data_IF_871859207415
#
_entry.id   IF_871859207415
#
_cell.length_a   1.000
_cell.length_b   1.000
_cell.length_c   1.000
_cell.angle_alpha   90.00
_cell.angle_beta   90.00
_cell.angle_gamma   90.00
#
_symmetry.space_group_name_H-M   'P 1'
#
loop_
_entity.id
_entity.type
_entity.pdbx_description
1 polymer ?
#
# COMPACT_ATOMS: atom_id res chain seq x y z
N UNK A 1 -6.95 -1.14 -5.48
CA UNK A 1 -6.36 -2.47 -5.24
C UNK A 1 -5.31 -2.12 -3.70
N UNK A 2 -5.33 -3.42 -2.70
CA UNK A 2 -4.37 -3.83 -1.61
C UNK A 2 -3.71 -5.01 -1.52
N UNK A 3 -1.84 -4.58 -1.60
CA UNK A 3 -1.33 -5.72 -1.74
C UNK A 3 -0.39 -5.13 -1.26
N UNK A 4 0.36 -6.12 -0.29
CA UNK A 4 1.62 -6.13 0.46
C UNK A 4 3.10 -6.60 -0.36
N UNK A 5 3.65 -5.70 -1.18
CA UNK A 5 4.40 -6.48 -2.42
C UNK A 5 5.94 -5.99 -1.35
N UNK A 6 7.05 -6.67 -1.06
CA UNK A 6 7.87 -6.90 -1.02
C UNK A 6 8.99 -6.31 -2.09
N UNK A 7 10.14 -6.13 -1.59
CA UNK A 7 11.22 -5.33 -2.70
C UNK A 7 11.79 -6.90 -3.11
N UNK A 8 11.70 -7.93 -3.38
CA UNK A 8 12.22 -9.10 -4.05
C UNK A 8 11.01 -9.59 -5.39
N UNK A 9 11.73 -10.17 -6.30
CA UNK A 9 11.96 -10.10 -8.01
C UNK A 9 10.13 -10.54 -8.07
N UNK A 10 9.74 -11.57 -7.18
CA UNK A 10 8.19 -12.15 -7.80
C UNK A 10 7.41 -11.35 -7.51
N UNK A 11 7.45 -10.40 -6.31
CA UNK A 11 6.25 -9.25 -5.46
C UNK A 11 6.68 -8.40 -6.96
N UNK A 12 7.81 -7.95 -7.03
CA UNK A 12 8.10 -6.58 -8.27
C UNK A 12 7.86 -7.12 -9.63
N UNK A 13 7.64 -8.12 -9.62
CA UNK A 13 6.93 -8.71 -11.51
C UNK A 13 5.50 -8.76 -10.95
N UNK A 14 5.19 -8.68 -10.07
CA UNK A 14 3.25 -8.54 -9.31
C UNK A 14 3.21 -6.84 -9.94
N UNK A 15 4.10 -6.60 -9.31
CA UNK A 15 3.73 -5.05 -9.32
C UNK A 15 3.75 -4.31 -11.15
N UNK A 16 4.61 -5.11 -11.24
CA UNK A 16 5.01 -4.59 -12.79
C UNK A 16 3.46 -4.87 -14.12
N UNK A 17 3.49 -6.52 -13.61
CA UNK A 17 1.81 -6.86 -13.96
C UNK A 17 0.98 -6.04 -14.02
N UNK A 18 0.27 -5.22 -12.51
CA UNK A 18 -0.49 -4.33 -12.76
C UNK A 18 -0.64 -2.87 -13.29
N UNK A 19 1.25 -2.25 -13.28
CA UNK A 19 1.33 -1.34 -13.75
C UNK A 19 1.26 -1.66 -15.53
N UNK A 20 1.13 -2.56 -16.00
CA UNK A 20 1.37 -3.30 -17.28
C UNK A 20 -0.18 -3.28 -17.67
N UNK A 21 -1.14 -3.59 -16.86
CA UNK A 21 -2.45 -3.82 -16.93
C UNK A 21 -2.91 -2.54 -16.99
N UNK A 22 -2.62 -1.31 -15.93
CA UNK A 22 -3.46 -0.04 -16.09
C UNK A 22 -3.14 0.64 -17.17
N UNK A 23 -1.23 0.14 -17.98
CA UNK A 23 -0.86 0.96 -19.14
C UNK A 23 -1.34 0.22 -20.79
N UNK A 24 -2.29 -0.66 -20.37
CA UNK A 24 -2.29 -1.42 -21.83
C UNK A 24 -4.30 -0.87 -21.33
N UNK A 25 -4.92 -0.92 -20.44
CA UNK A 25 -6.31 -0.27 -20.26
C UNK A 25 -6.02 1.43 -20.68
N UNK A 26 -5.10 2.23 -20.72
CA UNK A 26 -5.10 3.81 -20.62
C UNK A 26 -5.76 4.19 -19.17
N UNK A 27 -5.56 3.52 -18.10
CA UNK A 27 -5.76 4.55 -16.94
C UNK A 27 -4.72 4.49 -16.11
N UNK A 28 -5.05 5.89 -15.47
CA UNK A 28 -3.84 6.13 -14.85
C UNK A 28 -3.55 5.19 -13.61
N UNK A 29 -2.28 4.92 -12.73
CA UNK A 29 -1.37 4.22 -11.90
C UNK A 29 -1.50 4.75 -10.75
N UNK A 30 -1.92 4.68 -9.56
CA UNK A 30 -1.40 5.36 -8.55
C UNK A 30 -0.78 4.53 -7.41
N UNK A 31 0.11 4.55 -7.00
CA UNK A 31 1.13 3.65 -6.35
C UNK A 31 1.05 4.49 -4.45
N UNK A 32 0.34 3.91 -3.41
CA UNK A 32 0.36 4.82 -2.09
C UNK A 32 1.02 3.70 -1.32
N UNK A 33 2.04 4.24 -0.69
CA UNK A 33 2.66 3.24 0.49
C UNK A 33 2.42 3.57 1.59
N UNK A 34 1.61 2.74 2.38
CA UNK A 34 1.17 2.46 3.63
C UNK A 34 1.74 1.76 4.94
N UNK A 35 1.99 2.53 5.79
CA UNK A 35 3.01 1.56 6.90
C UNK A 35 2.14 2.07 8.20
N UNK A 36 2.72 1.17 9.03
CA UNK A 36 2.64 2.08 10.25
C UNK A 36 3.77 0.76 11.46
N UNK A 37 4.29 1.56 12.72
CA UNK A 37 5.17 1.15 13.82
C UNK A 37 4.86 -0.41 13.51
N UNK A 38 5.90 -1.37 14.54
CA UNK A 38 6.01 -2.90 14.60
C UNK A 38 4.53 -3.24 15.83
N UNK A 39 5.22 -2.40 16.44
CA UNK A 39 4.59 -2.30 17.70
C UNK A 39 2.69 -2.02 17.87
N UNK A 40 2.75 -0.95 16.74
CA UNK A 40 0.70 -0.76 16.40
C UNK A 40 0.56 -2.12 15.65
N UNK A 41 1.48 -2.58 14.59
CA UNK A 41 0.99 -3.57 14.11
C UNK A 41 0.59 -4.84 14.53
N UNK A 42 1.29 -4.79 15.62
CA UNK A 42 1.61 -5.90 16.64
C UNK A 42 -0.21 -6.02 17.30
N UNK A 43 0.04 -4.57 18.10
CA UNK A 43 -1.33 -4.42 18.82
C UNK A 43 -2.74 -4.80 18.10
N UNK A 44 -2.53 -3.96 16.69
CA UNK A 44 -3.56 -4.31 15.48
C UNK A 44 -3.72 -5.76 15.38
N UNK A 45 -2.70 -6.43 15.16
CA UNK A 45 -3.10 -8.32 15.32
C UNK A 45 -3.53 -8.58 16.03
N UNK A 46 -3.66 -8.40 17.81
CA UNK A 46 -3.64 -8.89 18.62
C UNK A 46 -5.65 -8.53 18.39
N UNK A 47 -6.04 -7.29 17.67
CA UNK A 47 -7.21 -6.56 18.27
C UNK A 47 -8.38 -8.13 17.90
N UNK A 48 -9.64 -7.92 18.76
CA UNK A 48 -10.22 -9.12 18.65
C UNK A 48 -10.98 -9.45 17.70
N UNK A 49 -10.90 -7.95 16.57
CA UNK A 49 -11.84 -8.60 15.36
C UNK A 49 -10.74 -10.01 14.41
N UNK A 50 -9.38 -9.33 14.44
CA UNK A 50 -8.69 -10.31 13.70
C UNK A 50 -8.52 -11.65 14.43
N UNK A 51 -7.66 -11.77 15.57
CA UNK A 51 -6.96 -12.71 16.22
C UNK A 51 -8.48 -13.51 16.44
N UNK A 52 -9.04 -12.75 17.62
CA UNK A 52 -10.59 -13.73 18.18
C UNK A 52 -11.51 -14.43 16.85
N UNK A 53 -11.86 -13.98 15.95
CA UNK A 53 -12.79 -14.23 15.18
C UNK A 53 -12.41 -15.13 14.10
N UNK A 54 -10.50 -15.43 13.99
CA UNK A 54 -9.69 -16.38 13.35
C UNK A 54 -10.24 -15.69 11.29
N UNK A 55 -10.08 -14.04 11.53
CA UNK A 55 -10.41 -13.71 10.47
C UNK A 55 -8.99 -13.43 9.92
N UNK A 56 -7.83 -13.35 10.09
CA UNK A 56 -6.37 -13.36 9.55
C UNK A 56 -6.17 -14.53 9.18
N UNK A 57 -5.46 -14.20 8.20
CA UNK A 57 -4.57 -15.49 7.24
C UNK A 57 -2.78 -15.68 8.31
N UNK A 58 -2.64 -14.83 8.76
CA UNK A 58 -1.46 -14.54 9.32
C UNK A 58 -2.00 -14.71 11.08
N UNK A 59 -1.41 -15.98 11.59
CA UNK A 59 -1.74 -15.55 13.20
C UNK A 59 -0.71 -16.01 13.77
N UNK A 60 0.15 -16.12 13.32
CA UNK A 60 2.10 -16.06 14.12
C UNK A 60 2.82 -14.60 14.49
N UNK A 61 2.57 -14.02 15.86
CA UNK A 61 3.46 -12.47 15.44
C UNK A 61 4.93 -12.78 15.41
N UNK A 62 5.45 -13.62 15.67
CA UNK A 62 6.99 -13.54 15.61
C UNK A 62 6.80 -13.79 14.24
N UNK A 63 6.08 -14.39 13.06
CA UNK A 63 6.15 -14.05 11.69
C UNK A 63 6.13 -12.78 10.52
N UNK A 64 4.41 -12.15 11.88
CA UNK A 64 4.76 -10.75 11.28
C UNK A 64 6.30 -10.07 11.85
N UNK A 65 6.77 -10.21 12.97
CA UNK A 65 7.48 -9.07 13.17
C UNK A 65 8.87 -9.54 12.31
N UNK A 66 8.91 -10.75 12.05
CA UNK A 66 10.07 -11.50 11.04
C UNK A 66 10.15 -10.53 9.34
N UNK A 67 8.51 -9.96 9.08
CA UNK A 67 8.28 -10.00 7.86
C UNK A 67 8.85 -8.74 7.42
N UNK A 68 7.96 -8.16 8.86
CA UNK A 68 8.48 -6.29 9.04
C UNK A 68 9.86 -5.98 8.75
N UNK A 69 10.70 -6.50 10.08
CA UNK A 69 12.28 -6.38 9.81
C UNK A 69 12.80 -6.92 8.65
N UNK A 70 12.49 -7.88 8.11
CA UNK A 70 13.14 -8.39 6.99
C UNK A 70 12.92 -7.92 5.55
N UNK A 71 11.56 -7.61 5.26
CA UNK A 71 11.34 -7.17 3.82
C UNK A 71 11.12 -5.55 4.05
N UNK A 72 11.68 -4.80 2.72
CA UNK A 72 11.14 -3.14 2.41
C UNK A 72 10.01 -3.49 1.13
N UNK A 73 9.08 -2.49 1.36
CA UNK A 73 8.55 -2.13 0.01
C UNK A 73 8.64 -2.16 -1.30
N UNK A 74 8.39 -2.86 -2.58
CA UNK A 74 8.84 -3.02 -3.82
C UNK A 74 8.68 -1.59 -4.15
N UNK A 75 9.74 -1.08 -4.95
CA UNK A 75 10.23 -0.16 -5.64
C UNK A 75 9.66 -0.27 -6.91
N UNK A 76 8.83 0.47 -7.69
CA UNK A 76 8.00 0.07 -8.90
C UNK A 76 9.81 0.50 -9.80
N UNK A 77 9.72 -0.38 -11.24
CA UNK A 77 10.24 0.47 -12.54
C UNK A 77 9.77 0.86 -13.05
N UNK A 78 9.84 1.90 -13.38
CA UNK A 78 8.80 3.05 -13.96
C UNK A 78 9.16 3.37 -15.51
N UNK A 79 8.58 2.23 -16.40
CA UNK A 79 8.86 2.66 -17.83
C UNK A 79 8.23 3.84 -18.39
N UNK A 80 9.24 4.68 -19.36
CA UNK A 80 8.66 6.14 -19.66
C UNK A 80 7.55 5.70 -20.70
N UNK A 81 6.13 6.67 -20.54
CA UNK A 81 5.15 6.94 -21.20
C UNK A 81 3.55 6.29 -20.45
N UNK A 82 4.00 5.97 -19.04
CA UNK A 82 2.49 6.11 -18.72
C UNK A 82 2.35 7.60 -16.90
N UNK A 83 1.27 7.79 -16.92
CA UNK A 83 1.35 8.36 -16.12
C UNK A 83 1.11 7.57 -14.83
N UNK A 84 2.34 7.04 -14.16
CA UNK A 84 2.80 6.24 -13.44
C UNK A 84 3.18 7.29 -11.97
N UNK A 85 1.96 7.60 -11.02
CA UNK A 85 2.18 8.68 -9.86
C UNK A 85 2.39 7.60 -8.64
N UNK A 86 3.89 7.64 -7.91
CA UNK A 86 4.14 7.40 -6.44
C UNK A 86 3.49 8.36 -5.88
N UNK A 87 2.28 8.00 -5.10
CA UNK A 87 1.82 9.23 -4.18
C UNK A 87 2.88 9.16 -2.73
N UNK A 88 2.42 9.75 -2.06
CA UNK A 88 3.21 9.94 -0.93
C UNK A 88 2.91 8.61 0.17
N UNK A 89 4.19 8.66 1.05
CA UNK A 89 4.06 7.53 1.83
C UNK A 89 3.27 7.39 2.73
N UNK A 90 2.54 7.18 3.92
CA UNK A 90 1.71 7.43 4.82
C UNK A 90 2.05 6.17 5.41
N UNK A 91 2.09 7.17 6.65
CA UNK A 91 2.64 6.11 8.32
C UNK A 91 1.32 6.71 8.76
N UNK A 92 0.52 5.38 9.35
CA UNK A 92 -0.28 5.39 10.03
C UNK A 92 -0.32 5.26 11.35
N UNK A 93 0.96 5.11 12.15
CA UNK A 93 1.04 4.93 13.54
C UNK A 93 0.90 6.31 14.01
N UNK A 94 -0.18 5.84 15.34
CA UNK A 94 -0.70 6.36 16.33
C UNK A 94 -2.40 6.81 15.69
N UNK A 95 -2.55 6.49 14.75
CA UNK A 95 -4.22 6.59 14.16
C UNK A 95 -4.89 5.31 14.50
N UNK A 96 -6.40 6.12 14.71
CA UNK A 96 -7.69 4.95 14.14
C UNK A 96 -7.17 4.20 13.10
N UNK A 97 -8.21 3.27 12.63
CA UNK A 97 -8.59 2.87 10.95
C UNK A 97 -9.46 4.20 10.45
N UNK A 98 -10.16 4.80 10.85
CA UNK A 98 -11.44 5.56 10.55
C UNK A 98 -10.16 7.27 9.96
N UNK A 99 -9.38 8.03 10.80
CA UNK A 99 -8.45 8.91 10.95
C UNK A 99 -7.36 8.84 9.86
N UNK A 100 -6.64 7.17 9.38
CA UNK A 100 -6.05 6.63 8.70
C UNK A 100 -6.54 6.54 7.50
N UNK A 101 -7.97 6.35 7.22
CA UNK A 101 -8.55 6.16 5.76
C UNK A 101 -9.18 7.84 5.09
N UNK A 102 -9.39 8.76 6.31
CA UNK A 102 -9.61 10.27 5.98
C UNK A 102 -8.41 10.68 5.31
N UNK A 103 -7.30 10.68 6.09
CA UNK A 103 -5.83 10.91 5.71
C UNK A 103 -5.11 10.75 4.36
N UNK A 104 -5.54 9.58 4.16
CA UNK A 104 -5.06 8.54 2.41
C UNK A 104 -6.47 9.10 1.87
N UNK A 105 -7.41 9.00 1.89
CA UNK A 105 -8.52 9.56 0.89
C UNK A 105 -8.63 11.00 0.51
N UNK A 106 -8.50 11.55 1.37
CA UNK A 106 -7.86 13.38 0.94
C UNK A 106 -7.14 14.16 0.05
N UNK A 107 -5.69 12.66 0.28
CA UNK A 107 -4.74 12.73 -0.51
C UNK A 107 -4.62 12.12 -1.76
N UNK A 108 -5.58 11.20 -1.93
CA UNK A 108 -5.88 10.51 -3.13
C UNK A 108 -6.96 11.23 -4.08
N UNK A 109 -7.49 12.04 -3.64
CA UNK A 109 -8.28 12.90 -4.43
C UNK A 109 -8.01 14.31 -4.73
N UNK A 110 -7.02 14.94 -3.77
CA UNK A 110 -6.41 15.81 -4.22
C UNK A 110 -4.96 15.55 -5.24
N UNK A 111 -4.93 14.47 -5.49
CA UNK A 111 -4.10 13.84 -6.57
C UNK A 111 -4.47 13.79 -7.81
N UNK A 112 -5.94 13.04 -7.38
CA UNK A 112 -6.45 12.83 -8.67
C UNK A 112 -6.89 14.38 -9.34
N UNK A 113 -7.65 15.08 -8.82
CA UNK A 113 -7.88 16.60 -9.00
C UNK A 113 -6.77 17.14 -9.79
N UNK A 114 -5.54 17.11 -9.23
CA UNK A 114 -4.25 17.17 -9.72
C UNK A 114 -3.99 17.18 -11.27
N UNK A 115 -4.15 16.24 -11.81
CA UNK A 115 -3.98 15.04 -12.86
C UNK A 115 -5.17 15.18 -13.81
N UNK A 116 -6.62 15.91 -13.59
CA UNK A 116 -7.23 15.92 -14.36
C UNK A 116 -7.68 17.10 -15.05
N UNK A 117 -6.71 18.48 -13.90
CA UNK A 117 -6.15 20.03 -14.42
C UNK A 117 -5.44 19.85 -15.20
N UNK A 118 -4.42 19.19 -15.35
CA UNK A 118 -3.40 18.98 -16.27
C UNK A 118 -3.55 18.65 -17.44
N UNK A 119 -4.67 18.01 -17.63
CA UNK A 119 -5.00 17.13 -19.44
C UNK A 119 -5.52 17.95 -19.53
N UNK A 120 -6.83 19.30 -19.50
CA UNK A 120 -6.82 20.75 -20.34
C UNK A 120 -6.15 21.54 -20.76
#
# INVERSE_FOLDING_TARGET
>A
MTSCLADVPEDTAVLSEHIAVAKAAQVPFFLFDITCDLIEHEDRFYADERYRLGKSKLSDVDVLANMMNKYKLAIPEWESGVEVSHGPFFDTTGFSAEESAERILSRVDAQAEHLSHSRR
#
